data_IF_822687716593
#
_entry.id   IF_822687716593
#
_cell.length_a   1.000
_cell.length_b   1.000
_cell.length_c   1.000
_cell.angle_alpha   90.00
_cell.angle_beta   90.00
_cell.angle_gamma   90.00
#
_symmetry.space_group_name_H-M   'P 1'
#
loop_
_entity.id
_entity.type
_entity.pdbx_description
1 polymer ?
#
# COMPACT_ATOMS: atom_id res chain seq x y z
N UNK A 1 -32.07 -0.58 5.49
CA UNK A 1 -31.57 0.43 4.07
C UNK A 1 -30.82 1.42 4.84
N UNK A 2 -31.33 2.26 5.88
CA UNK A 2 -30.77 3.40 6.50
C UNK A 2 -29.28 3.40 7.51
N UNK A 3 -29.30 2.40 8.00
CA UNK A 3 -27.98 1.64 8.88
C UNK A 3 -26.55 1.67 7.64
N UNK A 4 -27.35 1.04 6.47
CA UNK A 4 -25.97 0.75 5.63
C UNK A 4 -25.58 1.56 5.08
N UNK A 5 -26.27 2.55 4.31
CA UNK A 5 -26.26 3.96 3.77
C UNK A 5 -25.19 4.64 4.47
N UNK A 6 -25.72 4.66 6.07
CA UNK A 6 -24.44 5.02 7.44
C UNK A 6 -23.74 4.78 7.74
N UNK A 7 -23.11 2.72 7.21
CA UNK A 7 -21.81 2.63 7.61
C UNK A 7 -21.22 3.42 6.80
N UNK A 8 -20.78 3.46 5.34
CA UNK A 8 -19.61 4.10 4.49
C UNK A 8 -19.69 5.48 5.29
N UNK A 9 -20.88 6.32 5.66
CA UNK A 9 -20.45 8.33 6.03
C UNK A 9 -19.84 8.18 7.35
N UNK A 10 -20.28 6.77 8.23
CA UNK A 10 -19.66 7.14 9.33
C UNK A 10 -18.17 6.29 9.60
N UNK A 11 -17.84 5.90 8.79
CA UNK A 11 -16.17 5.91 8.57
C UNK A 11 -15.78 6.83 7.61
N UNK A 12 -16.40 7.32 6.67
CA UNK A 12 -15.30 8.06 5.53
C UNK A 12 -16.53 9.32 5.40
N UNK A 13 -15.74 10.69 4.95
CA UNK A 13 -16.52 11.94 4.87
C UNK A 13 -17.96 11.67 3.57
N UNK A 14 -18.78 12.63 4.11
CA UNK A 14 -19.90 12.62 2.91
C UNK A 14 -19.30 12.83 1.42
N UNK A 15 -18.03 13.46 1.41
CA UNK A 15 -17.92 13.20 -0.04
C UNK A 15 -17.12 12.55 -0.58
N UNK A 16 -16.46 11.41 0.51
CA UNK A 16 -15.87 9.90 -0.39
C UNK A 16 -16.69 9.32 -1.21
N UNK A 17 -18.10 9.21 -1.35
CA UNK A 17 -18.95 8.61 -2.34
C UNK A 17 -19.07 9.25 -3.23
N UNK A 18 -18.61 10.69 -3.48
CA UNK A 18 -18.58 11.72 -4.67
C UNK A 18 -17.18 11.07 -5.58
N UNK A 19 -16.39 11.16 -4.79
CA UNK A 19 -14.46 10.68 -4.72
C UNK A 19 -14.50 8.99 -5.73
N UNK A 20 -15.21 8.32 -4.50
CA UNK A 20 -15.01 6.62 -5.48
C UNK A 20 -16.05 6.76 -6.77
N UNK A 21 -17.49 7.45 -6.87
CA UNK A 21 -18.33 7.12 -8.47
C UNK A 21 -17.16 8.28 -9.36
N UNK A 22 -16.32 9.20 -9.43
CA UNK A 22 -15.58 9.45 -10.18
C UNK A 22 -14.12 8.22 -10.98
N UNK A 23 -13.96 7.22 -9.52
CA UNK A 23 -13.23 6.05 -10.24
C UNK A 23 -13.76 5.30 -11.29
N UNK A 24 -12.91 5.19 -12.42
CA UNK A 24 -13.48 4.55 -13.61
C UNK A 24 -13.07 2.90 -13.64
N UNK A 25 -13.23 2.37 -12.19
CA UNK A 25 -12.22 1.50 -11.84
C UNK A 25 -13.84 0.54 -11.43
N UNK A 26 -13.74 -0.89 -11.42
CA UNK A 26 -14.70 -1.85 -11.27
C UNK A 26 -14.74 -2.43 -9.55
N UNK A 27 -15.29 -1.86 -8.82
CA UNK A 27 -15.25 -2.17 -7.90
C UNK A 27 -16.64 -2.40 -6.58
N UNK A 28 -16.50 -2.93 -5.34
CA UNK A 28 -17.67 -2.79 -4.46
C UNK A 28 -17.11 -2.55 -3.10
N UNK A 29 -17.72 -2.18 -2.07
CA UNK A 29 -17.06 -2.16 -0.83
C UNK A 29 -17.64 -2.86 0.19
N UNK A 30 -17.10 -3.71 1.15
CA UNK A 30 -17.97 -4.19 1.97
C UNK A 30 -17.97 -3.70 3.26
N UNK A 31 -19.01 -3.96 4.34
CA UNK A 31 -18.39 -3.25 5.59
C UNK A 31 -18.33 -4.98 6.60
N UNK A 32 -17.14 -5.29 6.85
CA UNK A 32 -16.87 -6.35 7.64
C UNK A 32 -17.87 -6.18 9.32
N UNK A 33 -17.54 -5.03 9.89
CA UNK A 33 -19.14 -4.38 11.37
C UNK A 33 -19.98 -5.18 11.05
N UNK A 34 -20.45 -5.51 9.96
CA UNK A 34 -22.05 -6.01 9.80
C UNK A 34 -22.31 -7.17 9.38
N UNK A 35 -23.12 -8.00 10.13
CA UNK A 35 -23.25 -9.43 10.00
C UNK A 35 -23.48 -9.69 8.70
N UNK A 36 -23.02 -10.63 7.64
CA UNK A 36 -22.89 -11.14 6.41
C UNK A 36 -21.81 -10.43 5.57
N UNK A 37 -21.38 -9.49 5.92
CA UNK A 37 -20.54 -8.43 5.39
C UNK A 37 -21.27 -7.70 3.80
N UNK A 38 -22.30 -7.11 4.07
CA UNK A 38 -22.71 -6.69 2.76
C UNK A 38 -22.40 -5.34 2.21
N UNK A 39 -22.18 -5.94 0.97
CA UNK A 39 -21.73 -4.61 -0.12
C UNK A 39 -22.60 -3.05 0.48
N UNK A 40 -21.97 -2.08 0.98
CA UNK A 40 -21.92 -0.85 0.80
C UNK A 40 -21.89 0.32 0.13
N UNK A 41 -21.18 -0.24 -0.49
CA UNK A 41 -21.26 0.71 -1.92
C UNK A 41 -20.74 -0.05 -3.35
N UNK A 42 -20.89 0.05 -4.30
CA UNK A 42 -20.92 -0.22 -5.60
C UNK A 42 -20.73 1.02 -6.47
N UNK A 43 -19.13 0.88 -7.20
CA UNK A 43 -18.74 1.75 -8.66
C UNK A 43 -19.72 1.85 -9.92
N UNK A 44 -20.05 3.10 -10.19
CA UNK A 44 -20.74 3.15 -11.46
C UNK A 44 -20.09 1.84 -12.50
N UNK A 45 -19.00 1.94 -12.76
CA UNK A 45 -18.78 1.00 -13.77
C UNK A 45 -18.99 -0.74 -13.78
N UNK A 46 -18.58 -0.88 -12.09
CA UNK A 46 -18.91 -1.63 -11.83
C UNK A 46 -20.59 -2.45 -12.08
N UNK A 47 -21.22 -1.53 -12.09
CA UNK A 47 -23.05 -1.57 -12.35
C UNK A 47 -23.11 -2.02 -13.29
N UNK A 48 -22.05 -0.83 -14.41
CA UNK A 48 -22.30 -1.39 -16.31
C UNK A 48 -21.72 -2.66 -16.30
N UNK A 49 -20.75 -2.92 -16.16
CA UNK A 49 -20.26 -4.17 -16.50
C UNK A 49 -21.10 -5.02 -16.05
N UNK A 50 -21.77 -5.44 -15.01
CA UNK A 50 -22.76 -6.02 -14.22
C UNK A 50 -24.15 -6.66 -14.53
N UNK A 51 -24.60 -5.43 -15.02
CA UNK A 51 -26.45 -5.03 -15.32
C UNK A 51 -26.74 -5.27 -14.10
N UNK A 52 -26.10 -4.96 -12.66
CA UNK A 52 -27.41 -5.04 -12.12
C UNK A 52 -27.31 -3.31 -11.46
N UNK A 53 -28.30 -3.06 -10.80
CA UNK A 53 -28.75 -1.27 -10.32
C UNK A 53 -27.85 -1.97 -8.51
N UNK A 54 -27.97 -0.52 -8.41
CA UNK A 54 -27.50 -0.36 -7.08
C UNK A 54 -28.19 -1.09 -5.81
N UNK A 55 -29.37 -0.53 -5.67
CA UNK A 55 -30.63 -1.27 -5.18
C UNK A 55 -30.38 -2.58 -5.08
N UNK A 56 -30.20 -3.27 -5.75
CA UNK A 56 -29.81 -5.08 -6.14
C UNK A 56 -28.52 -5.70 -5.54
N UNK A 57 -27.59 -4.60 -5.22
CA UNK A 57 -26.64 -4.76 -5.13
C UNK A 57 -26.14 -4.43 -3.49
N UNK A 58 -27.03 -2.88 -2.95
CA UNK A 58 -26.26 -2.60 -2.00
C UNK A 58 -26.97 -3.02 -0.85
N UNK A 59 -26.05 -3.72 0.68
CA UNK A 59 -26.76 -4.46 1.70
C UNK A 59 -27.08 -6.22 0.87
N UNK A 60 -26.43 -6.72 -0.04
CA UNK A 60 -26.19 -8.14 -0.14
C UNK A 60 -24.96 -8.44 0.03
N UNK A 61 -24.83 -9.84 0.21
CA UNK A 61 -23.48 -9.95 0.53
C UNK A 61 -22.36 -10.34 -0.90
N UNK A 62 -21.55 -10.34 -1.65
CA UNK A 62 -20.47 -10.43 -2.33
C UNK A 62 -21.00 -11.78 -3.10
N UNK A 63 -21.67 -13.01 -2.12
CA UNK A 63 -21.89 -14.14 -2.43
C UNK A 63 -23.22 -14.12 -3.74
N UNK A 64 -23.72 -13.24 -3.58
CA UNK A 64 -24.76 -13.13 -4.99
C UNK A 64 -24.46 -13.00 -6.11
N UNK A 65 -22.97 -12.70 -6.40
CA UNK A 65 -22.53 -13.00 -7.15
C UNK A 65 -21.48 -14.41 -7.82
N UNK A 66 -21.88 -15.12 -7.37
CA UNK A 66 -21.74 -16.91 -7.14
C UNK A 66 -22.58 -17.58 -7.77
N UNK A 67 -22.45 -18.02 -9.01
CA UNK A 67 -23.02 -18.78 -10.08
C UNK A 67 -22.84 -20.54 -10.19
N UNK A 68 -23.71 -21.54 -10.55
CA UNK A 68 -23.58 -22.79 -10.73
C UNK A 68 -21.99 -23.06 -11.58
N UNK A 69 -21.54 -22.21 -11.79
CA UNK A 69 -19.96 -22.21 -12.12
C UNK A 69 -19.11 -21.35 -11.75
N UNK A 70 -19.26 -21.18 -10.70
CA UNK A 70 -18.22 -20.44 -9.67
C UNK A 70 -17.78 -21.44 -9.24
N UNK A 71 -16.15 -21.34 -8.91
CA UNK A 71 -15.42 -22.56 -8.39
C UNK A 71 -15.63 -22.74 -7.03
N UNK A 72 -15.90 -23.49 -5.76
CA UNK A 72 -16.24 -23.17 -4.88
C UNK A 72 -14.52 -23.16 -3.89
N UNK A 73 -13.83 -24.13 -4.49
CA UNK A 73 -12.69 -24.26 -3.48
C UNK A 73 -12.14 -22.90 -3.95
N UNK A 74 -12.37 -21.87 -4.77
CA UNK A 74 -11.11 -21.07 -5.06
C UNK A 74 -12.25 -19.62 -4.29
N UNK A 75 -13.52 -19.92 -3.98
CA UNK A 75 -14.16 -19.15 -3.09
C UNK A 75 -14.20 -19.51 -1.55
N UNK A 76 -13.37 -20.55 -1.21
CA UNK A 76 -13.34 -21.15 -0.03
C UNK A 76 -11.96 -20.79 0.58
N UNK A 77 -10.75 -20.45 -0.52
CA UNK A 77 -9.07 -20.29 -0.52
C UNK A 77 -9.48 -18.10 -0.40
N UNK A 78 -10.12 -17.82 -0.88
CA UNK A 78 -10.49 -16.21 -0.71
C UNK A 78 -11.54 -16.14 0.62
N UNK A 79 -12.22 -16.71 1.24
CA UNK A 79 -12.31 -16.55 2.40
C UNK A 79 -12.05 -17.03 3.45
N UNK A 80 -11.27 -17.73 3.39
CA UNK A 80 -10.15 -18.14 4.22
C UNK A 80 -9.31 -17.25 4.90
N UNK A 81 -8.78 -16.55 3.66
CA UNK A 81 -7.83 -15.55 3.36
C UNK A 81 -8.19 -14.37 3.65
N UNK A 82 -9.47 -14.10 3.41
CA UNK A 82 -9.86 -12.92 4.29
C UNK A 82 -10.15 -12.83 5.79
N UNK A 83 -10.78 -14.15 6.08
CA UNK A 83 -10.67 -14.32 7.76
C UNK A 83 -9.35 -14.47 8.60
N UNK A 84 -7.95 -14.78 7.55
CA UNK A 84 -6.96 -14.91 8.40
C UNK A 84 -5.62 -13.53 8.21
N UNK A 85 -6.60 -12.96 7.58
CA UNK A 85 -6.08 -11.27 6.66
C UNK A 85 -4.41 -11.73 5.78
N UNK A 86 -4.77 -12.56 5.39
CA UNK A 86 -3.53 -13.27 4.35
C UNK A 86 -4.20 -12.89 2.97
N UNK A 87 -3.09 -13.16 1.98
CA UNK A 87 -3.17 -12.92 1.10
C UNK A 87 -3.27 -14.11 0.01
N UNK A 88 -4.34 -14.22 -0.57
CA UNK A 88 -4.91 -15.38 -1.66
C UNK A 88 -3.50 -15.22 -2.79
N UNK A 89 -3.14 -16.67 -2.78
CA UNK A 89 -2.43 -16.89 -3.90
C UNK A 89 -2.84 -17.64 -4.53
N UNK A 90 -3.33 -17.07 -5.72
CA UNK A 90 -4.21 -17.97 -7.17
C UNK A 90 -2.90 -18.85 -8.06
N UNK A 91 -3.08 -19.88 -7.31
CA UNK A 91 -2.29 -21.48 -7.70
C UNK A 91 -2.80 -21.77 -9.50
N UNK A 92 -2.28 -21.76 -10.58
CA UNK A 92 -2.34 -22.63 -11.50
C UNK A 92 -1.60 -23.72 -10.88
N UNK A 93 -2.57 -24.80 -11.84
CA UNK A 93 -2.46 -26.21 -11.80
C UNK A 93 -0.80 -26.60 -12.03
N UNK A 94 -0.19 -27.51 -11.51
CA UNK A 94 1.03 -28.04 -11.72
C UNK A 94 0.64 -28.93 -13.12
N UNK A 95 1.30 -28.73 -14.59
CA UNK A 95 1.73 -29.93 -15.22
C UNK A 95 2.65 -30.87 -14.73
N UNK A 96 2.37 -32.08 -15.06
CA UNK A 96 3.47 -33.45 -14.59
C UNK A 96 4.36 -33.56 -15.49
N UNK A 97 5.32 -33.11 -15.24
CA UNK A 97 6.49 -34.07 -15.90
C UNK A 97 7.43 -34.82 -15.00
N UNK A 98 7.82 -36.00 -15.40
CA UNK A 98 8.28 -36.27 -14.62
C UNK A 98 9.98 -36.91 -14.78
N UNK A 99 10.10 -37.14 -13.56
CA UNK A 99 11.73 -37.80 -13.84
C UNK A 99 12.70 -37.39 -13.19
N UNK A 100 13.11 -37.50 -11.67
CA UNK A 100 15.03 -37.93 -12.05
C UNK A 100 15.38 -37.13 -10.93
N UNK A 101 15.61 -37.64 -9.64
CA UNK A 101 17.02 -36.91 -8.47
C UNK A 101 16.68 -36.11 -8.07
N UNK A 102 17.03 -36.85 -6.60
CA UNK A 102 16.77 -35.51 -5.30
C UNK A 102 17.87 -34.76 -5.25
N UNK A 103 17.72 -33.54 -4.41
CA UNK A 103 18.55 -33.07 -3.68
C UNK A 103 17.67 -32.23 -2.60
N UNK A 104 18.48 -32.30 -1.27
CA UNK A 104 17.55 -31.38 -0.07
C UNK A 104 17.16 -29.95 -0.62
N UNK A 105 16.18 -29.72 0.43
CA UNK A 105 15.41 -28.31 -0.27
C UNK A 105 15.20 -27.94 0.82
N UNK A 106 16.23 -26.96 1.69
CA UNK A 106 15.76 -25.70 2.96
C UNK A 106 15.25 -24.61 2.75
N UNK A 107 14.24 -25.24 3.58
CA UNK A 107 12.61 -24.01 3.31
C UNK A 107 12.95 -22.89 4.28
N UNK A 108 13.19 -21.99 4.08
CA UNK A 108 13.53 -20.58 4.60
C UNK A 108 12.21 -19.98 4.84
N UNK A 109 11.28 -20.72 5.48
CA UNK A 109 10.09 -19.96 5.98
C UNK A 109 10.35 -18.55 6.31
N UNK A 110 9.90 -17.47 5.50
CA UNK A 110 9.51 -16.10 6.35
C UNK A 110 8.30 -15.96 6.36
N UNK A 111 8.04 -15.63 7.79
CA UNK A 111 6.63 -15.61 8.11
C UNK A 111 6.74 -14.20 8.33
N UNK A 112 5.62 -13.50 8.10
CA UNK A 112 5.10 -12.11 8.38
C UNK A 112 3.69 -11.56 8.80
N UNK A 113 3.01 -12.34 9.39
CA UNK A 113 1.42 -11.63 10.09
C UNK A 113 2.21 -10.01 10.83
N UNK A 114 1.24 -9.05 10.56
CA UNK A 114 1.06 -8.07 11.64
C UNK A 114 -0.52 -7.71 12.09
N UNK A 115 -0.69 -8.87 13.76
CA UNK A 115 -1.63 -8.51 14.61
C UNK A 115 -1.27 -9.87 15.68
N UNK A 116 -0.75 -9.59 16.19
CA UNK A 116 -0.79 -10.34 17.88
C UNK A 116 -0.20 -9.00 18.81
N UNK A 117 -1.22 -8.41 19.27
CA UNK A 117 -0.53 -7.30 20.36
C UNK A 117 -0.85 -8.00 21.30
N UNK A 118 0.47 -8.14 22.24
CA UNK A 118 0.59 -8.30 23.63
C UNK A 118 -0.48 -9.15 24.35
N UNK A 119 -0.56 -10.10 24.34
CA UNK A 119 -1.45 -11.22 25.99
C UNK A 119 -0.21 -11.69 26.38
N UNK A 120 0.52 -10.87 27.79
CA UNK A 120 1.16 -11.34 28.41
C UNK A 120 0.44 -11.21 30.24
N UNK A 121 -0.57 -12.62 30.04
CA UNK A 121 -1.39 -12.66 31.74
C UNK A 121 0.37 -13.08 32.33
N UNK A 122 0.11 -11.60 33.38
CA UNK A 122 0.84 -11.75 34.46
C UNK A 122 -0.23 -11.08 35.26
N UNK A 123 -0.60 -11.72 36.36
CA UNK A 123 -1.28 -11.57 37.77
C UNK A 123 -0.76 -10.16 38.90
N UNK A 124 -1.66 -9.11 39.34
CA UNK A 124 -1.34 -8.69 40.33
C UNK A 124 -0.38 -7.51 40.40
N UNK A 125 -0.88 -6.30 40.31
CA UNK A 125 -1.55 -5.51 41.72
C UNK A 125 -2.31 -4.31 40.99
N UNK A 126 -2.79 -3.53 42.08
CA UNK A 126 -3.65 -2.38 42.08
C UNK A 126 -4.64 -2.19 41.68
N UNK A 127 -5.66 -3.59 42.53
CA UNK A 127 -6.97 -3.12 43.14
C UNK A 127 -6.62 -1.54 44.44
N UNK A 128 -7.34 -0.77 44.76
CA UNK A 128 -7.57 0.51 45.30
C UNK A 128 -6.91 1.88 44.58
N UNK A 129 -7.67 2.14 43.92
CA UNK A 129 -9.13 3.06 44.81
C UNK A 129 -10.54 2.90 43.89
N UNK A 130 -11.45 2.67 44.82
CA UNK A 130 -12.80 2.27 44.51
C UNK A 130 -13.36 4.33 45.16
N UNK A 131 -14.06 4.39 44.16
CA UNK A 131 -15.79 5.13 44.42
C UNK A 131 -15.80 7.02 44.69
N UNK A 132 -16.68 7.27 44.25
CA UNK A 132 -17.28 8.52 44.62
C UNK A 132 -16.53 9.46 43.29
N UNK A 133 -17.78 10.28 42.82
CA UNK A 133 -18.57 10.65 42.85
C UNK A 133 -20.14 10.73 41.31
N UNK A 134 -21.17 10.82 42.11
CA UNK A 134 -22.21 11.13 41.12
C UNK A 134 -22.67 12.21 40.62
N UNK A 135 -23.16 12.21 39.48
CA UNK A 135 -24.28 13.13 38.97
C UNK A 135 -24.02 14.59 38.63
N UNK A 136 -24.46 14.99 37.86
CA UNK A 136 -25.38 16.13 37.22
C UNK A 136 -25.43 16.44 36.02
N UNK A 137 -26.81 17.42 35.23
CA UNK A 137 -26.78 17.04 33.88
C UNK A 137 -26.62 18.80 34.17
N UNK A 138 -25.84 19.32 33.23
CA UNK A 138 -26.59 20.14 32.52
C UNK A 138 -25.88 20.50 31.50
N UNK A 139 -27.59 21.61 30.82
CA UNK A 139 -27.68 21.45 28.91
C UNK A 139 -27.20 22.74 29.01
N UNK A 140 -27.18 23.45 27.68
CA UNK A 140 -26.62 24.35 26.71
C UNK A 140 -25.06 25.39 26.76
N UNK A 141 -24.52 25.33 25.61
CA UNK A 141 -23.62 26.21 25.15
C UNK A 141 -22.86 26.98 25.72
N UNK A 142 -21.29 26.88 25.28
CA UNK A 142 -20.30 28.31 25.07
C UNK A 142 -19.27 27.26 24.12
N UNK A 143 -19.18 28.32 22.85
CA UNK A 143 -17.72 28.74 22.08
C UNK A 143 -16.75 28.20 22.98
N UNK A 144 -15.97 27.07 23.11
CA UNK A 144 -14.06 27.32 23.72
C UNK A 144 -13.56 27.43 22.33
N UNK A 145 -12.68 28.24 21.56
CA UNK A 145 -11.47 28.37 20.80
C UNK A 145 -10.45 27.04 21.14
N UNK A 146 -10.22 26.05 20.34
CA UNK A 146 -9.57 25.22 20.72
C UNK A 146 -7.64 25.88 20.59
N UNK A 147 -7.42 26.02 21.37
CA UNK A 147 -6.31 26.00 22.13
C UNK A 147 -5.12 25.20 21.67
N UNK A 148 -3.89 25.33 20.70
CA UNK A 148 -2.67 24.31 20.52
C UNK A 148 -2.39 23.80 21.96
N UNK A 149 -3.09 22.60 22.28
CA UNK A 149 -2.79 21.61 23.51
C UNK A 149 -1.35 20.96 23.36
N UNK A 150 -0.75 21.86 24.12
CA UNK A 150 1.51 21.47 24.26
C UNK A 150 1.08 20.26 25.34
N UNK A 151 1.67 18.85 24.89
CA UNK A 151 1.33 17.66 25.31
C UNK A 151 2.08 18.03 26.69
N UNK A 152 1.47 17.90 28.18
CA UNK A 152 1.40 17.73 28.87
C UNK A 152 2.80 17.49 29.68
N UNK A 153 3.98 17.87 30.56
CA UNK A 153 4.81 17.41 31.12
C UNK A 153 4.89 15.62 31.78
N UNK A 154 4.08 15.25 31.89
CA UNK A 154 3.74 13.80 32.13
C UNK A 154 3.56 13.13 30.83
N UNK A 155 2.36 13.25 30.38
CA UNK A 155 2.37 12.52 28.80
C UNK A 155 3.80 12.76 27.98
N UNK A 156 4.97 13.70 27.87
CA UNK A 156 5.92 14.00 27.51
C UNK A 156 6.73 12.72 28.28
N UNK A 157 6.95 12.80 29.47
CA UNK A 157 7.29 11.71 30.31
C UNK A 157 7.13 10.54 30.13
N UNK A 158 6.03 10.23 29.78
CA UNK A 158 4.88 8.77 29.59
C UNK A 158 5.87 8.11 28.42
N UNK A 159 5.47 9.28 27.01
CA UNK A 159 6.21 8.92 25.79
C UNK A 159 7.53 8.50 25.98
N UNK A 160 8.26 9.11 26.78
CA UNK A 160 9.65 9.26 26.31
C UNK A 160 9.86 8.06 27.15
N UNK A 161 9.06 7.25 28.30
CA UNK A 161 9.46 6.04 29.03
C UNK A 161 8.58 4.75 28.00
N UNK A 162 8.16 4.64 27.30
CA UNK A 162 7.37 4.50 26.50
C UNK A 162 8.60 3.80 25.19
N UNK A 163 9.09 5.17 24.58
CA UNK A 163 10.27 5.08 23.83
C UNK A 163 11.38 4.02 24.56
N UNK A 164 11.91 4.46 25.65
CA UNK A 164 12.82 3.88 25.91
C UNK A 164 12.63 1.94 26.35
N UNK A 165 11.39 1.96 26.87
CA UNK A 165 10.92 0.43 26.90
C UNK A 165 11.17 -0.41 25.83
N UNK A 166 10.54 -0.02 24.57
CA UNK A 166 10.81 0.07 22.94
C UNK A 166 11.95 -0.48 22.54
N UNK A 167 12.76 0.91 22.79
CA UNK A 167 14.12 0.56 22.44
C UNK A 167 15.16 -0.48 23.45
N UNK A 168 14.99 -0.85 24.59
CA UNK A 168 15.60 -1.74 25.41
C UNK A 168 14.82 -3.19 24.92
N UNK A 169 13.83 -3.24 24.21
CA UNK A 169 13.18 -4.62 24.11
C UNK A 169 14.29 -4.69 22.46
N UNK A 170 14.42 -3.61 21.90
CA UNK A 170 14.30 -4.04 19.92
C UNK A 170 16.53 -4.22 19.91
N UNK A 171 16.73 -3.51 21.21
CA UNK A 171 18.46 -3.68 21.39
C UNK A 171 18.51 -5.12 22.09
N UNK A 172 17.73 -5.77 22.98
CA UNK A 172 18.05 -7.34 23.79
C UNK A 172 17.84 -8.37 22.29
N UNK A 173 16.71 -8.10 21.02
CA UNK A 173 16.83 -8.27 20.22
C UNK A 173 17.41 -8.65 19.11
N UNK A 174 17.97 -7.25 18.62
CA UNK A 174 19.51 -6.72 17.74
C UNK A 174 20.62 -7.70 18.16
N UNK A 175 20.54 -7.92 19.69
CA UNK A 175 22.13 -8.51 19.89
C UNK A 175 21.54 -9.83 19.70
N UNK A 176 20.43 -10.33 19.74
CA UNK A 176 19.99 -12.20 19.44
C UNK A 176 20.60 -12.18 18.26
N UNK A 177 20.07 -11.49 17.32
CA UNK A 177 19.60 -11.60 15.78
C UNK A 177 20.48 -10.51 14.93
N UNK A 178 21.97 -10.19 14.96
CA UNK A 178 23.12 -9.60 14.78
C UNK A 178 22.42 -7.99 13.83
N UNK A 179 21.02 -7.88 14.66
CA UNK A 179 20.81 -6.64 13.72
C UNK A 179 20.61 -5.05 14.36
N UNK A 180 21.43 -4.14 13.95
CA UNK A 180 21.95 -3.00 14.27
C UNK A 180 20.67 -2.31 14.64
N UNK A 181 20.44 -1.80 15.77
CA UNK A 181 19.32 -0.81 16.30
C UNK A 181 20.04 0.42 16.83
N UNK A 182 19.94 1.50 17.20
CA UNK A 182 20.56 2.94 16.99
C UNK A 182 19.55 3.75 17.77
N UNK A 183 19.98 4.58 18.84
CA UNK A 183 18.76 5.51 19.83
C UNK A 183 18.85 6.85 18.96
N UNK A 184 20.00 7.09 17.80
CA UNK A 184 20.08 8.12 16.95
C UNK A 184 18.56 7.75 15.88
N UNK A 185 17.86 9.36 16.02
CA UNK A 185 16.52 9.28 15.11
C UNK A 185 17.79 9.29 13.90
N UNK A 186 17.53 8.37 13.22
CA UNK A 186 18.80 8.38 11.53
C UNK A 186 18.07 9.58 10.83
N UNK A 187 19.21 10.18 11.11
CA UNK A 187 19.13 11.75 10.04
C UNK A 187 19.86 10.97 8.64
N UNK A 188 19.08 10.44 8.19
CA UNK A 188 19.80 9.78 6.69
C UNK A 188 19.53 11.03 5.95
N UNK A 189 20.72 11.07 5.57
CA UNK A 189 20.99 12.26 4.10
C UNK A 189 19.34 12.56 4.00
N UNK A 190 18.76 14.35 3.69
CA UNK A 190 17.76 14.51 3.67
C UNK A 190 16.62 14.39 2.23
N UNK A 191 17.08 13.15 2.15
CA UNK A 191 16.18 12.12 1.14
C UNK A 191 14.98 12.09 1.33
N UNK A 192 14.23 13.13 1.25
CA UNK A 192 12.59 12.90 1.38
C UNK A 192 11.98 12.16 2.38
N UNK A 193 12.12 12.04 3.54
CA UNK A 193 11.71 10.89 4.59
C UNK A 193 10.05 11.02 4.41
N UNK A 194 9.38 9.65 3.95
CA UNK A 194 8.54 8.97 3.61
C UNK A 194 7.85 8.67 4.92
N UNK A 195 6.58 9.48 5.19
CA UNK A 195 6.03 9.07 6.67
C UNK A 195 5.48 7.53 6.44
N UNK A 196 5.68 6.80 7.50
CA UNK A 196 5.62 5.54 7.69
C UNK A 196 4.53 5.35 7.27
N UNK A 197 3.16 5.59 7.28
CA UNK A 197 1.55 5.34 6.99
C UNK A 197 2.27 4.96 5.20
N UNK A 198 2.74 5.96 4.43
CA UNK A 198 3.03 6.11 3.10
C UNK A 198 3.71 4.63 2.66
N UNK A 199 5.17 4.64 3.68
CA UNK A 199 6.05 2.92 3.32
C UNK A 199 5.15 2.30 3.39
N UNK A 200 4.54 1.80 4.52
CA UNK A 200 3.48 0.90 4.91
C UNK A 200 2.26 0.32 3.91
N UNK A 201 1.53 1.46 3.28
CA UNK A 201 0.86 1.37 2.15
C UNK A 201 1.23 1.01 1.18
N UNK A 202 2.55 1.60 0.88
CA UNK A 202 3.28 1.10 -0.51
C UNK A 202 3.57 -0.32 -0.63
N UNK A 203 4.10 -0.88 0.66
CA UNK A 203 4.92 -1.95 0.78
C UNK A 203 3.66 -3.55 0.76
N UNK A 204 2.14 -3.07 0.47
CA UNK A 204 0.86 -4.07 -0.13
C UNK A 204 1.09 -4.10 -1.10
N UNK A 205 1.84 -3.25 -1.83
CA UNK A 205 2.06 -3.23 -3.86
C UNK A 205 2.66 -4.60 -3.96
N UNK A 206 2.45 -5.67 -4.96
CA UNK A 206 3.60 -6.57 -5.08
C UNK A 206 4.14 -6.47 -6.42
N UNK A 207 3.73 -5.63 -7.47
CA UNK A 207 4.48 -4.95 -8.31
C UNK A 207 5.79 -4.32 -8.05
N UNK A 208 6.32 -4.41 -9.34
CA UNK A 208 7.66 -3.35 -9.81
C UNK A 208 7.57 -2.16 -10.00
N UNK A 209 7.75 -0.94 -8.87
CA UNK A 209 7.45 0.09 -9.25
C UNK A 209 8.85 1.19 -8.37
N UNK A 210 8.89 2.38 -8.59
CA UNK A 210 9.16 2.79 -7.56
C UNK A 210 8.76 4.62 -7.55
N UNK A 211 8.95 5.02 -6.74
CA UNK A 211 8.80 6.37 -6.38
C UNK A 211 9.67 7.24 -6.23
N UNK A 212 9.94 8.44 -7.32
CA UNK A 212 10.75 9.28 -7.37
C UNK A 212 10.34 10.84 -7.14
N UNK A 213 11.36 11.59 -6.38
CA UNK A 213 10.86 12.99 -5.96
C UNK A 213 11.54 14.09 -6.92
N UNK A 214 10.60 14.35 -7.93
CA UNK A 214 11.26 15.78 -8.75
C UNK A 214 11.70 16.70 -8.01
N UNK A 215 11.28 17.32 -6.61
CA UNK A 215 12.10 18.30 -6.24
C UNK A 215 13.32 18.09 -5.27
N UNK A 216 13.90 17.16 -5.82
CA UNK A 216 15.32 16.67 -5.23
C UNK A 216 16.17 16.92 -6.39
N UNK A 217 17.60 17.44 -6.33
CA UNK A 217 18.48 17.34 -7.27
C UNK A 217 18.86 15.99 -7.60
N UNK A 218 18.55 16.12 -8.82
CA UNK A 218 18.45 14.69 -9.88
C UNK A 218 17.74 14.02 -9.94
N UNK A 219 16.34 14.03 -8.94
CA UNK A 219 15.11 13.36 -9.13
C UNK A 219 15.73 11.71 -8.52
N UNK A 220 15.89 11.82 -7.30
CA UNK A 220 16.28 10.56 -6.81
C UNK A 220 15.31 9.59 -6.27
N UNK A 221 15.46 8.23 -6.41
CA UNK A 221 14.38 7.49 -5.77
C UNK A 221 14.28 7.55 -4.71
N UNK A 222 12.89 7.80 -3.77
CA UNK A 222 12.77 7.74 -2.65
C UNK A 222 12.10 6.22 -1.66
N UNK A 223 11.92 5.65 -3.03
CA UNK A 223 10.82 4.43 -2.50
C UNK A 223 11.43 3.21 -3.89
N UNK A 224 11.71 2.29 -3.28
CA UNK A 224 11.49 1.17 -4.14
C UNK A 224 10.92 0.01 -3.83
N UNK A 225 9.84 -0.90 -4.71
CA UNK A 225 9.23 -1.78 -4.25
C UNK A 225 9.74 -3.13 -4.36
N UNK A 226 10.14 -4.05 -3.25
CA UNK A 226 10.36 -5.60 -3.44
C UNK A 226 10.82 -6.30 -4.27
N UNK A 227 9.77 -6.37 -5.19
CA UNK A 227 9.70 -6.37 -6.48
C UNK A 227 10.41 -5.95 -8.04
N UNK A 228 10.59 -4.77 -7.42
CA UNK A 228 11.42 -3.72 -8.20
C UNK A 228 13.04 -4.18 -7.85
N UNK A 229 13.70 -4.49 -6.62
CA UNK A 229 15.05 -4.92 -5.84
C UNK A 229 14.92 -6.33 -6.55
N UNK A 230 13.82 -7.22 -6.58
CA UNK A 230 13.98 -8.83 -7.15
C UNK A 230 13.69 -9.10 -8.77
N UNK A 231 13.07 -7.65 -9.62
CA UNK A 231 13.66 -7.27 -10.89
C UNK A 231 15.23 -7.02 -11.19
N UNK A 232 15.31 -6.14 -10.46
CA UNK A 232 16.70 -5.35 -10.99
C UNK A 232 18.01 -6.01 -10.16
N UNK A 233 17.73 -6.65 -9.44
CA UNK A 233 18.73 -7.45 -8.64
C UNK A 233 19.88 -6.46 -7.80
N UNK A 234 19.38 -4.99 -7.18
CA UNK A 234 19.81 -4.32 -6.73
C UNK A 234 19.12 -4.18 -5.47
N UNK A 235 19.93 -4.25 -4.36
CA UNK A 235 19.77 -3.90 -2.74
C UNK A 235 19.14 -2.42 -2.82
N UNK A 236 18.43 -2.18 -1.65
CA UNK A 236 17.37 -0.86 -0.97
C UNK A 236 18.38 -0.05 -1.13
N UNK A 237 19.61 -0.04 -0.66
CA UNK A 237 20.21 0.73 0.33
C UNK A 237 21.11 1.60 -1.16
N UNK A 238 21.38 0.87 -2.11
CA UNK A 238 21.93 0.89 -3.40
C UNK A 238 21.17 1.72 -4.54
N UNK A 239 20.07 1.68 -4.05
CA UNK A 239 18.87 2.01 -5.15
C UNK A 239 18.54 3.67 -4.68
N UNK A 240 17.84 3.43 -3.50
CA UNK A 240 17.44 4.80 -2.50
C UNK A 240 18.34 6.04 -3.03
N UNK A 241 17.75 7.15 -2.76
CA UNK A 241 18.71 8.21 -3.18
C UNK A 241 19.45 8.40 -4.69
N UNK A 242 19.22 7.30 -5.47
CA UNK A 242 19.77 7.07 -6.69
C UNK A 242 18.88 7.72 -7.79
N UNK A 243 19.33 8.55 -9.16
CA UNK A 243 18.25 8.30 -9.96
C UNK A 243 18.42 7.02 -10.97
N UNK A 244 17.00 6.80 -11.19
CA UNK A 244 17.09 4.85 -12.21
C UNK A 244 17.89 5.03 -13.61
N UNK A 245 18.44 6.40 -13.68
CA UNK A 245 19.18 6.08 -15.19
C UNK A 245 20.21 5.28 -14.75
N UNK A 246 20.55 4.22 -13.67
CA UNK A 246 21.53 3.52 -13.04
C UNK A 246 21.24 1.97 -14.26
N UNK A 247 19.81 1.74 -14.20
CA UNK A 247 19.05 0.61 -15.44
C UNK A 247 19.50 0.88 -16.67
N UNK A 248 20.55 1.91 -17.32
CA UNK A 248 20.41 2.12 -18.61
C UNK A 248 21.82 1.58 -19.09
N UNK A 249 21.89 1.24 -20.33
CA UNK A 249 23.29 0.84 -20.72
C UNK A 249 23.90 0.93 -22.33
N UNK A 250 24.58 0.57 -22.71
CA UNK A 250 24.84 1.13 -24.39
C UNK A 250 24.27 1.00 -25.47
N UNK A 251 23.11 -0.46 -25.18
CA UNK A 251 22.05 -0.53 -26.08
C UNK A 251 20.75 -0.11 -25.68
N UNK A 252 20.93 0.91 -24.39
CA UNK A 252 19.58 1.36 -23.94
C UNK A 252 19.76 2.85 -25.32
N UNK A 253 18.00 2.74 -25.81
CA UNK A 253 17.91 3.65 -26.96
C UNK A 253 17.99 5.56 -26.46
N UNK A 254 18.40 6.13 -26.50
CA UNK A 254 18.69 7.54 -26.60
C UNK A 254 17.09 8.24 -27.10
N UNK A 255 16.45 8.03 -28.05
CA UNK A 255 15.28 8.69 -28.29
C UNK A 255 14.19 8.29 -27.56
N UNK A 256 14.20 6.98 -26.94
CA UNK A 256 13.49 6.61 -25.89
C UNK A 256 13.19 7.30 -23.99
N UNK A 257 14.75 7.72 -24.21
CA UNK A 257 15.30 8.06 -22.97
C UNK A 257 15.04 9.73 -22.88
N UNK A 258 14.94 10.32 -23.69
CA UNK A 258 14.59 11.57 -24.50
C UNK A 258 12.83 11.63 -24.72
N UNK A 259 12.14 11.21 -25.10
CA UNK A 259 10.85 10.95 -24.85
C UNK A 259 10.16 11.39 -23.10
N UNK A 260 11.10 10.09 -22.65
CA UNK A 260 11.00 10.29 -20.95
C UNK A 260 11.27 11.47 -20.40
N UNK A 261 12.28 12.15 -20.52
CA UNK A 261 12.52 13.46 -20.38
C UNK A 261 11.69 14.20 -20.46
N UNK A 262 11.03 14.63 -21.95
CA UNK A 262 10.12 15.20 -22.30
C UNK A 262 8.93 15.56 -21.47
N UNK A 263 8.21 13.70 -21.21
CA UNK A 263 6.74 13.33 -20.58
C UNK A 263 7.42 13.47 -18.85
N UNK A 264 8.23 13.65 -18.39
CA UNK A 264 8.49 14.35 -16.87
C UNK A 264 8.71 15.81 -16.97
N UNK A 265 9.27 16.36 -17.81
CA UNK A 265 9.25 18.12 -18.20
C UNK A 265 7.56 18.49 -18.16
N UNK A 266 7.35 17.89 -19.11
CA UNK A 266 5.35 18.65 -19.17
C UNK A 266 4.73 18.42 -18.25
N UNK A 267 5.07 17.27 -16.99
CA UNK A 267 3.77 16.31 -16.15
C UNK A 267 3.20 15.41 -16.40
N UNK A 268 3.24 14.63 -17.99
CA UNK A 268 2.43 13.72 -18.54
C UNK A 268 2.91 12.60 -18.30
N UNK A 269 2.23 11.27 -18.52
CA UNK A 269 2.61 10.36 -18.35
C UNK A 269 3.21 9.49 -19.79
N UNK A 270 3.78 8.74 -19.65
CA UNK A 270 4.45 8.08 -20.97
C UNK A 270 4.45 6.44 -20.71
N UNK A 271 4.27 5.49 -21.21
CA UNK A 271 4.59 4.25 -21.45
C UNK A 271 5.85 3.99 -22.98
N UNK A 272 6.44 3.21 -22.13
CA UNK A 272 7.59 3.05 -23.58
C UNK A 272 8.12 1.72 -23.08
N UNK A 273 8.82 1.50 -23.97
CA UNK A 273 9.82 -0.01 -24.55
C UNK A 273 10.84 0.58 -24.56
N UNK A 274 11.98 0.28 -23.34
CA UNK A 274 13.27 0.31 -22.91
C UNK A 274 13.95 -0.59 -22.35
N UNK A 275 15.13 -0.94 -23.51
CA UNK A 275 16.21 -1.93 -22.80
C UNK A 275 16.57 -1.39 -21.35
N UNK A 276 16.82 -1.99 -20.36
CA UNK A 276 17.85 -1.85 -19.02
C UNK A 276 18.13 -3.30 -18.83
N UNK A 277 19.45 -2.90 -18.09
CA UNK A 277 20.62 -3.97 -17.25
C UNK A 277 20.12 -3.83 -15.73
N UNK A 278 20.55 -5.35 -14.78
CA UNK A 278 20.64 -5.58 -13.69
C UNK A 278 21.48 -5.23 -13.49
N UNK A 279 22.06 -5.32 -11.95
CA UNK A 279 23.40 -5.37 -11.13
C UNK A 279 24.24 -6.52 -12.07
N UNK A 280 23.42 -7.72 -12.10
CA UNK A 280 24.32 -8.91 -12.98
C UNK A 280 24.98 -8.58 -14.52
N UNK A 281 24.55 -7.35 -15.02
CA UNK A 281 24.84 -6.70 -16.18
C UNK A 281 23.83 -7.89 -17.26
N UNK A 282 22.96 -8.40 -17.04
CA UNK A 282 22.19 -9.10 -17.96
C UNK A 282 20.81 -8.26 -18.35
N UNK A 283 20.47 -7.74 -18.91
CA UNK A 283 19.66 -7.10 -20.26
C UNK A 283 18.28 -7.93 -20.14
N UNK A 284 17.62 -6.60 -19.71
CA UNK A 284 15.54 -7.14 -20.18
C UNK A 284 15.05 -6.13 -21.00
N UNK A 285 14.30 -6.24 -21.41
CA UNK A 285 12.89 -5.19 -21.95
C UNK A 285 12.16 -5.06 -20.71
N UNK A 286 12.02 -3.25 -20.38
CA UNK A 286 11.25 -2.87 -19.67
C UNK A 286 9.97 -2.16 -20.34
N UNK A 287 8.94 -2.76 -20.44
CA UNK A 287 7.76 -2.27 -20.38
C UNK A 287 7.53 -1.10 -19.10
N UNK A 288 8.21 -0.09 -19.52
CA UNK A 288 8.21 1.04 -18.44
C UNK A 288 7.01 2.26 -18.58
N UNK A 289 6.03 2.15 -17.16
CA UNK A 289 5.14 3.29 -17.25
C UNK A 289 5.86 4.44 -16.55
N UNK A 290 5.60 5.42 -16.70
CA UNK A 290 6.11 7.16 -15.87
C UNK A 290 4.47 7.68 -15.52
N UNK A 291 4.17 7.76 -14.58
CA UNK A 291 2.96 8.57 -13.97
C UNK A 291 3.40 9.87 -12.89
N UNK A 292 2.82 11.14 -13.23
CA UNK A 292 3.11 12.29 -12.00
C UNK A 292 1.87 11.60 -11.02
N UNK A 293 2.06 11.60 -9.55
CA UNK A 293 1.35 11.60 -8.55
C UNK A 293 1.37 12.69 -8.03
N UNK A 294 0.62 13.18 -7.61
CA UNK A 294 0.24 14.75 -7.21
C UNK A 294 -0.88 14.82 -5.93
N UNK A 295 -0.02 15.52 -5.12
CA UNK A 295 -0.96 15.68 -3.70
C UNK A 295 -2.18 16.17 -3.72
N UNK A 296 -2.75 17.06 -2.64
CA UNK A 296 -3.68 17.08 -2.46
C UNK A 296 -4.25 18.68 -3.09
N UNK A 297 -3.16 19.42 -2.90
CA UNK A 297 -2.90 20.84 -3.90
C UNK A 297 -3.03 20.58 -5.51
N UNK A 298 -2.70 19.06 -5.66
CA UNK A 298 -2.98 18.98 -7.18
C UNK A 298 -1.20 19.16 -8.10
N UNK A 299 -0.27 19.62 -7.24
CA UNK A 299 0.87 20.08 -7.52
C UNK A 299 1.85 18.22 -7.34
N UNK A 300 2.91 18.14 -8.45
CA UNK A 300 3.37 17.15 -8.86
C UNK A 300 4.10 16.44 -7.19
N UNK A 301 4.05 16.16 -6.56
CA UNK A 301 5.10 15.63 -5.32
C UNK A 301 5.61 14.43 -5.75
N UNK A 302 5.55 12.92 -6.73
CA UNK A 302 6.30 12.37 -6.90
C UNK A 302 6.22 11.71 -8.81
N UNK A 303 7.20 11.43 -8.98
CA UNK A 303 6.82 10.36 -10.17
C UNK A 303 7.06 9.21 -9.99
N UNK A 304 5.71 7.81 -10.39
CA UNK A 304 5.96 6.67 -10.05
C UNK A 304 6.14 6.13 -11.48
N UNK A 305 7.00 5.01 -11.20
CA UNK A 305 7.52 4.25 -12.84
C UNK A 305 7.06 2.87 -12.53
N UNK A 306 6.63 2.34 -13.13
CA UNK A 306 6.18 0.84 -12.96
C UNK A 306 7.03 0.37 -14.15
N UNK A 307 7.46 -1.02 -13.92
CA UNK A 307 8.32 -1.93 -14.47
C UNK A 307 8.17 -2.86 -14.56
N UNK A 308 7.73 -3.55 -15.98
CA UNK A 308 7.31 -5.03 -16.40
C UNK A 308 8.21 -5.33 -17.24
N UNK A 309 8.36 -6.53 -16.59
CA UNK A 309 9.49 -7.19 -17.88
C UNK A 309 8.94 -7.92 -18.95
N UNK A 310 8.90 -7.62 -20.22
CA UNK A 310 8.27 -8.06 -21.34
C UNK A 310 9.18 -9.21 -22.49
N UNK A 311 8.97 -10.20 -22.09
CA UNK A 311 9.52 -11.51 -23.03
C UNK A 311 8.91 -11.71 -24.13
N UNK A 312 9.41 -11.42 -24.85
CA UNK A 312 9.01 -11.98 -26.21
C UNK A 312 8.99 -13.59 -26.72
N UNK A 313 8.87 -14.28 -26.11
CA UNK A 313 9.22 -15.79 -26.04
C UNK A 313 7.95 -16.41 -25.24
N UNK A 314 6.72 -15.72 -24.91
CA UNK A 314 5.91 -16.16 -24.41
C UNK A 314 4.57 -15.63 -24.95
N UNK A 315 3.85 -16.07 -25.78
CA UNK A 315 2.58 -15.98 -26.66
C UNK A 315 2.03 -16.42 -25.73
N UNK A 316 1.76 -17.19 -24.26
CA UNK A 316 0.72 -17.57 -23.15
C UNK A 316 0.65 -16.64 -22.78
N UNK A 317 0.64 -15.24 -22.86
CA UNK A 317 0.14 -13.66 -21.97
C UNK A 317 -1.55 -14.13 -22.53
N UNK A 318 -2.03 -14.22 -23.64
CA UNK A 318 -3.37 -14.30 -23.11
C UNK A 318 -4.81 -14.33 -22.15
N UNK A 319 -4.34 -14.62 -21.06
CA UNK A 319 -4.89 -15.12 -19.75
C UNK A 319 -4.58 -14.64 -18.60
N UNK A 320 -3.67 -13.39 -18.63
CA UNK A 320 -3.24 -12.69 -17.27
C UNK A 320 -2.90 -11.22 -17.51
N UNK A 321 -4.39 -10.56 -17.51
CA UNK A 321 -4.09 -8.64 -17.29
C UNK A 321 -3.68 -8.18 -18.64
N UNK A 322 -3.92 -7.21 -19.32
CA UNK A 322 -3.28 -6.72 -20.47
C UNK A 322 -1.80 -5.55 -19.52
N UNK A 323 -0.79 -5.72 -20.20
CA UNK A 323 0.19 -5.09 -19.02
C UNK A 323 0.05 -3.70 -18.32
N UNK A 324 -0.98 -2.58 -19.83
CA UNK A 324 -1.14 -1.34 -19.22
C UNK A 324 -2.07 -1.41 -17.99
N UNK A 325 -3.06 -2.16 -17.92
CA UNK A 325 -4.42 -2.62 -16.73
C UNK A 325 -3.20 -3.06 -15.55
N UNK A 326 -2.14 -3.43 -15.37
CA UNK A 326 -1.38 -4.28 -14.33
C UNK A 326 -0.82 -2.79 -14.11
N UNK A 327 -0.21 -1.72 -14.88
CA UNK A 327 0.28 -0.90 -14.37
C UNK A 327 -0.42 0.46 -13.80
N UNK A 328 -1.43 0.32 -14.73
CA UNK A 328 -2.52 1.67 -14.29
C UNK A 328 -2.94 1.32 -12.68
N UNK A 329 -3.73 -0.15 -12.64
CA UNK A 329 -3.74 -0.52 -11.26
C UNK A 329 -2.77 -0.25 -10.67
N UNK A 330 -1.21 -0.37 -9.98
CA UNK A 330 -0.32 0.39 -9.36
C UNK A 330 -0.43 2.03 -9.38
N UNK A 331 -0.65 2.53 -10.54
CA UNK A 331 -0.25 4.19 -10.40
C UNK A 331 -2.10 4.40 -9.66
N UNK A 332 -2.98 3.77 -9.46
CA UNK A 332 -3.99 4.03 -8.79
C UNK A 332 -4.23 3.96 -7.23
N UNK A 333 -3.26 2.84 -6.95
CA UNK A 333 -3.08 2.61 -5.68
C UNK A 333 -2.36 3.54 -4.83
N UNK A 334 -1.23 3.46 -5.96
CA UNK A 334 -0.05 5.01 -5.19
C UNK A 334 -0.68 6.42 -5.31
N UNK A 335 -1.19 7.37 -6.14
CA UNK A 335 -2.33 8.08 -6.48
C UNK A 335 -2.68 8.28 -5.10
N UNK A 336 -3.96 7.55 -4.72
CA UNK A 336 -4.69 7.46 -3.51
C UNK A 336 -3.84 7.21 -2.50
N UNK A 337 -3.11 6.45 -2.08
CA UNK A 337 -1.87 6.56 -0.75
C UNK A 337 -1.51 7.96 -0.81
N UNK A 338 -0.71 8.59 -1.57
CA UNK A 338 0.02 9.71 -1.49
C UNK A 338 -1.22 11.03 -1.19
N UNK A 339 -2.46 11.44 -2.03
CA UNK A 339 -3.19 11.85 -1.54
C UNK A 339 -3.95 11.38 -0.53
N UNK A 340 -4.33 10.67 0.21
CA UNK A 340 -4.84 10.32 1.83
C UNK A 340 -3.66 11.19 2.97
N UNK A 341 -2.53 11.22 2.48
CA UNK A 341 -1.71 11.66 3.47
C UNK A 341 -1.25 13.11 3.59
N UNK A 342 -1.63 13.54 2.41
CA UNK A 342 -1.49 14.92 1.99
C UNK A 342 -3.00 15.59 2.49
N UNK A 343 -3.88 15.33 3.02
CA UNK A 343 -5.11 15.46 3.76
C UNK A 343 -4.77 15.71 5.09
N UNK A 344 -4.36 14.80 5.78
CA UNK A 344 -3.97 14.89 7.61
C UNK A 344 -2.24 16.18 7.73
N UNK A 345 -1.71 16.78 6.75
CA UNK A 345 -1.15 17.75 6.67
C UNK A 345 -1.82 19.04 6.52
N UNK A 346 -2.96 19.31 5.91
CA UNK A 346 -3.93 20.45 5.44
C UNK A 346 -4.71 21.65 5.89
N UNK A 347 -5.06 21.14 7.11
CA UNK A 347 -6.16 21.96 8.21
C UNK A 347 -5.00 23.07 9.16
N UNK A 348 -4.30 24.29 8.73
CA UNK A 348 -3.69 24.84 9.53
C UNK A 348 -3.22 26.12 8.46
N UNK A 349 -4.72 26.54 8.08
CA UNK A 349 -4.61 28.62 8.09
C UNK A 349 -6.13 28.80 7.03
N UNK A 350 -6.45 29.40 8.07
CA UNK A 350 -7.60 30.58 7.45
C UNK A 350 -7.72 30.69 8.82
#
# INVERSE_FOLDING_TARGET
>A
MESINRSLDEFYSPHARESLDELSEHFTITDPSISGHPIVFASHAFLKMTGFTRDEVVGRSGAMFQGPATCRRAVMEIREAVREEREVPLRRKPRVCGSGGGFSQVNEFVFRCCRKEVCSDSLAELSRVSSANRVLEHDVSELESEEPREASGDERRSAATAMDNIFSVLTHYSELTGKLVCRKRCSIPDVGLLSSSLIISLGRIKQSFVLTNPHLPDMPIVYASDAFMKLTGYARDEVLGCNCRFLGGCDTDASTLHLIRESIKTEQPCTVRILNYRKDKSSFWNLLHISPVRDASGKVAYFVGVQIEDDYKNDDFRRCWRPDMKQLSVVGVVKVAVRSLSMSAGSSNT
#
